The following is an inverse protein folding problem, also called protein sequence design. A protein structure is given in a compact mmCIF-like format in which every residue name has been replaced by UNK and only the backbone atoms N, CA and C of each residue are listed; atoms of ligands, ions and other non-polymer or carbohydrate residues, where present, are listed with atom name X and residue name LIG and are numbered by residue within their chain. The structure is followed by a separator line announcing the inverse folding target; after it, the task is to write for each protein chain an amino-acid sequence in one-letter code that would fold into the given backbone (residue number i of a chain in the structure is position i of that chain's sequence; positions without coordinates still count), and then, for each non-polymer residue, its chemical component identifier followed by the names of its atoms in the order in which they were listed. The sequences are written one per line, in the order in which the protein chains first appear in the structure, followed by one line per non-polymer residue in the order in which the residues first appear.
data_IF_548405793749
#
_entry.id   IF_548405793749
#
_cell.length_a   1.000
_cell.length_b   1.000
_cell.length_c   1.000
_cell.angle_alpha   90.00
_cell.angle_beta   90.00
_cell.angle_gamma   90.00
#
_symmetry.space_group_name_H-M   'P 1'
#
loop_
_entity.id
_entity.type
_entity.pdbx_description
1 polymer ?
#
# COMPACT_ATOMS: atom_id res chain seq x y z
N UNK A 1 1.57 -5.61 8.78
CA UNK A 1 -0.04 -5.30 8.47
C UNK A 1 -0.58 -4.36 9.41
N UNK A 2 -0.48 -3.61 8.15
CA UNK A 2 -1.71 -2.41 8.64
C UNK A 2 -2.89 -3.23 8.81
N UNK A 3 -3.87 -3.27 9.81
CA UNK A 3 -4.58 -3.81 10.06
C UNK A 3 -5.78 -2.34 9.73
N UNK A 4 -6.96 -2.46 9.41
CA UNK A 4 -8.08 -1.38 8.96
C UNK A 4 -8.09 -0.93 7.47
N UNK A 5 -7.53 -1.71 6.42
CA UNK A 5 -8.12 -1.51 5.16
C UNK A 5 -9.46 -2.52 4.80
N UNK A 6 -10.56 -1.42 4.62
CA UNK A 6 -11.90 -1.87 4.16
C UNK A 6 -11.68 -2.85 2.54
N UNK A 7 -12.74 -3.78 2.53
CA UNK A 7 -12.75 -4.79 1.37
C UNK A 7 -11.44 -4.86 1.14
N UNK A 8 -10.55 -5.34 2.07
CA UNK A 8 -9.52 -5.92 1.59
C UNK A 8 -9.45 -7.39 0.72
N UNK A 9 -8.80 -7.31 -0.32
CA UNK A 9 -8.39 -8.13 -1.22
C UNK A 9 -6.76 -8.39 -1.20
N UNK A 10 -6.65 -10.07 -1.46
CA UNK A 10 -4.78 -9.91 -1.24
C UNK A 10 -4.47 -11.46 -2.79
N UNK A 11 -3.59 -11.09 -3.04
CA UNK A 11 -2.73 -11.45 -3.71
C UNK A 11 -2.07 -12.20 -3.48
N UNK A 12 -1.90 -13.75 -4.19
CA UNK A 12 -0.76 -14.63 -3.58
C UNK A 12 0.78 -14.12 -4.23
N UNK A 13 0.68 -13.06 -5.36
CA UNK A 13 1.99 -12.46 -5.71
C UNK A 13 2.72 -11.23 -5.02
N UNK A 14 2.37 -11.55 -3.57
CA UNK A 14 2.67 -10.19 -2.64
C UNK A 14 2.40 -9.28 -2.28
N UNK A 15 1.24 -8.82 -2.78
CA UNK A 15 0.40 -7.69 -2.75
C UNK A 15 -0.62 -7.78 -2.59
N UNK A 16 -1.64 -6.98 -1.96
CA UNK A 16 -2.98 -6.73 -1.63
C UNK A 16 -3.59 -5.24 -1.94
N UNK A 17 -5.01 -5.23 -2.02
CA UNK A 17 -5.33 -3.93 -2.19
C UNK A 17 -6.50 -3.91 -1.06
N UNK A 18 -7.58 -2.88 -0.73
CA UNK A 18 -8.25 -2.23 0.51
C UNK A 18 -8.96 -0.63 0.12
N UNK A 19 -9.48 -0.31 0.90
CA UNK A 19 -10.10 0.83 1.05
C UNK A 19 -9.69 1.46 2.32
N UNK A 20 -8.80 2.67 2.30
CA UNK A 20 -8.63 3.23 4.06
C UNK A 20 -9.88 4.25 4.30
N UNK A 21 -10.54 3.71 5.13
CA UNK A 21 -10.84 4.61 5.76
C UNK A 21 -10.89 6.52 6.46
N UNK A 22 -9.33 5.93 7.33
CA UNK A 22 -8.86 6.76 7.51
C UNK A 22 -8.01 8.39 7.02
N UNK A 23 -7.44 7.70 5.56
CA UNK A 23 -6.48 8.30 4.64
C UNK A 23 -8.17 9.05 3.14
N UNK A 24 -8.97 8.34 3.48
CA UNK A 24 -10.60 8.51 1.90
C UNK A 24 -9.51 7.55 0.69
N UNK A 25 -8.69 6.57 1.20
CA UNK A 25 -8.49 6.58 -0.65
C UNK A 25 -8.16 5.09 -0.29
N UNK A 26 -8.43 5.12 -1.90
CA UNK A 26 -8.06 2.98 -2.25
C UNK A 26 -6.44 2.79 -2.31
N UNK A 27 -6.08 1.76 -1.74
CA UNK A 27 -4.50 1.28 -1.52
C UNK A 27 -4.30 0.00 -1.61
N UNK A 28 -3.33 0.33 -2.84
CA UNK A 28 -2.31 -1.11 -3.31
C UNK A 28 -0.94 -1.07 -1.54
N UNK A 29 -0.95 -2.15 -1.01
CA UNK A 29 0.44 -2.61 -0.76
C UNK A 29 1.06 -3.75 -1.49
N UNK A 30 2.35 -3.23 -1.09
CA UNK A 30 3.42 -4.56 -2.09
C UNK A 30 4.12 -5.13 -0.57
N UNK A 31 4.35 -6.59 -0.34
CA UNK A 31 5.14 -6.92 0.94
C UNK A 31 6.73 -6.94 0.31
N UNK A 32 7.61 -6.37 1.20
CA UNK A 32 9.23 -6.73 1.02
C UNK A 32 9.79 -7.08 1.65
N UNK A 33 9.68 -8.58 0.75
CA UNK A 33 10.65 -9.69 1.55
C UNK A 33 11.95 -9.49 2.08
N UNK A 34 12.83 -8.88 1.50
CA UNK A 34 14.19 -8.74 1.47
C UNK A 34 14.75 -8.92 2.80
N UNK A 35 14.20 -7.59 3.56
CA UNK A 35 14.92 -6.90 4.19
C UNK A 35 14.06 -6.77 6.52
N UNK A 36 12.84 -7.05 5.53
CA UNK A 36 12.28 -7.17 7.08
C UNK A 36 11.17 -7.40 7.09
N UNK A 37 10.37 -8.34 6.10
CA UNK A 37 9.18 -8.53 5.71
C UNK A 37 7.93 -7.38 6.14
N UNK A 38 8.60 -6.54 5.50
CA UNK A 38 7.12 -5.30 6.03
C UNK A 38 6.54 -4.84 4.76
N UNK A 39 5.39 -3.83 4.93
CA UNK A 39 4.75 -3.45 3.45
C UNK A 39 4.99 -1.83 2.87
N UNK A 40 4.81 -1.41 2.08
CA UNK A 40 4.86 -0.44 1.20
C UNK A 40 3.00 -0.04 0.98
N UNK A 41 2.48 0.86 1.34
CA UNK A 41 1.38 1.58 0.53
C UNK A 41 1.23 2.61 -0.31
N UNK A 42 0.61 2.01 -1.45
CA UNK A 42 0.78 3.25 -2.67
C UNK A 42 -0.93 3.53 -2.78
N UNK A 43 -1.40 4.91 -3.21
CA UNK A 43 -2.74 5.27 -4.02
C UNK A 43 -2.37 4.57 -5.16
N UNK A 44 -4.05 4.08 -5.30
CA UNK A 44 -4.72 3.73 -6.74
C UNK A 44 -6.07 3.99 -6.69
N UNK A 45 -6.43 3.84 -7.92
CA UNK A 45 -7.96 4.63 -8.14
C UNK A 45 -9.18 3.44 -7.66
N UNK A 46 -10.10 4.18 -7.57
CA UNK A 46 -11.46 2.86 -7.52
C UNK A 46 -11.24 1.74 -9.12
N UNK A 47 -11.04 2.32 -10.02
CA UNK A 47 -11.13 1.60 -11.03
C UNK A 47 -9.78 0.45 -11.28
N UNK A 48 -8.50 0.90 -10.53
CA UNK A 48 -7.35 0.03 -10.96
C UNK A 48 -8.20 -1.79 -9.03
N UNK A 49 -8.83 -0.84 -8.13
CA UNK A 49 -9.31 -1.88 -6.90
C UNK A 49 -10.07 -2.50 -7.48
N UNK A 50 -11.13 -2.56 -7.98
CA UNK A 50 -12.04 -3.04 -8.79
C UNK A 50 -10.99 -4.26 -10.49
N UNK A 51 -10.46 -3.41 -10.39
CA UNK A 51 -9.73 -4.97 -11.59
C UNK A 51 -8.87 -5.65 -10.72
N UNK A 52 -8.84 -5.83 -9.83
CA UNK A 52 -8.58 -6.94 -8.66
C UNK A 52 -8.31 -8.37 -9.36
N UNK A 53 -7.07 -9.09 -9.42
CA UNK A 53 -6.56 -10.36 -10.05
C UNK A 53 -6.71 -10.04 -11.71
N UNK A 54 -6.63 -9.37 -12.10
CA UNK A 54 -5.92 -8.85 -13.49
C UNK A 54 -4.56 -8.03 -13.62
N UNK A 55 -3.97 -8.81 -14.66
CA UNK A 55 -2.83 -8.72 -15.45
C UNK A 55 -2.32 -7.40 -15.42
N UNK A 56 -3.38 -6.22 -15.76
CA UNK A 56 -3.13 -4.95 -15.17
C UNK A 56 -2.61 -4.47 -14.05
N UNK A 57 -3.24 -4.70 -13.03
CA UNK A 57 -2.60 -4.93 -11.72
C UNK A 57 -1.53 -5.49 -11.36
N UNK A 58 -1.57 -6.66 -11.53
CA UNK A 58 -0.06 -7.39 -11.05
C UNK A 58 1.26 -6.01 -12.25
N UNK A 59 1.01 -5.90 -13.37
CA UNK A 59 2.18 -5.26 -13.95
C UNK A 59 2.46 -3.95 -12.85
N UNK A 60 1.49 -3.29 -12.35
CA UNK A 60 1.44 -1.90 -11.48
C UNK A 60 1.97 -2.05 -10.21
N UNK A 61 1.65 -3.25 -9.76
CA UNK A 61 1.68 -3.95 -7.98
C UNK A 61 3.34 -4.07 -8.27
N UNK A 62 3.98 -4.64 -9.35
CA UNK A 62 5.20 -5.09 -9.62
C UNK A 62 6.53 -4.05 -10.13
N UNK A 63 5.92 -2.84 -10.72
CA UNK A 63 6.45 -1.56 -10.83
C UNK A 63 6.25 -0.50 -9.61
N UNK A 64 5.62 -1.05 -8.85
CA UNK A 64 5.58 0.25 -7.88
C UNK A 64 6.22 -0.63 -6.62
N UNK A 65 6.46 -1.65 -6.31
CA UNK A 65 7.28 -2.63 -5.78
C UNK A 65 8.97 -2.24 -5.91
N UNK A 66 9.23 -2.37 -7.62
CA UNK A 66 10.60 -2.11 -8.18
C UNK A 66 10.62 -0.73 -7.81
N UNK A 67 9.79 0.37 -7.51
CA UNK A 67 10.19 1.58 -7.55
C UNK A 67 10.25 2.13 -6.14
N UNK A 68 9.57 1.31 -5.22
CA UNK A 68 9.48 1.78 -4.18
C UNK A 68 9.32 3.09 -3.60
N UNK A 69 9.80 3.71 -2.70
CA UNK A 69 8.87 4.89 -2.09
C UNK A 69 9.97 6.22 -2.71
N UNK A 70 10.20 6.17 -3.61
CA UNK A 70 10.22 7.16 -5.33
C UNK A 70 9.25 7.08 -5.68
N UNK A 71 8.30 6.28 -5.73
CA UNK A 71 7.07 6.66 -6.71
C UNK A 71 5.95 7.22 -6.42
N UNK A 72 5.50 8.63 -7.14
CA UNK A 72 4.35 9.52 -6.76
C UNK A 72 3.24 8.92 -6.15
N UNK A 73 2.84 7.99 -6.39
CA UNK A 73 1.75 7.04 -5.41
C UNK A 73 2.20 6.76 -3.67
N UNK A 74 3.28 7.26 -3.58
CA UNK A 74 4.09 6.20 -2.89
C UNK A 74 3.24 7.35 -1.07
N UNK A 75 2.74 6.49 0.10
CA UNK A 75 1.39 7.21 0.73
C UNK A 75 2.62 6.97 1.73
N UNK A 76 2.50 5.76 2.47
CA UNK A 76 4.28 5.16 3.17
C UNK A 76 4.22 4.20 3.35
N UNK A 77 5.38 3.64 4.64
CA UNK A 77 5.87 2.60 4.65
C UNK A 77 5.98 2.09 6.39
N UNK A 78 5.97 1.03 6.46
CA UNK A 78 5.92 0.53 7.77
C UNK A 78 7.56 0.71 8.17
N UNK A 79 8.38 0.93 7.11
CA UNK A 79 9.80 1.34 7.62
C UNK A 79 9.66 2.38 7.57
N UNK A 80 9.99 2.94 9.09
CA UNK A 80 9.80 5.04 9.43
C UNK A 80 11.01 5.22 8.75
N UNK A 81 12.24 4.75 8.34
CA UNK A 81 13.30 5.59 7.91
C UNK A 81 12.98 5.44 6.16
N UNK A 82 11.98 4.97 5.40
CA UNK A 82 11.52 5.46 3.90
C UNK A 82 10.72 6.60 4.30
N UNK A 83 9.78 6.83 5.42
CA UNK A 83 8.63 7.80 5.19
C UNK A 83 9.27 9.45 5.78
N UNK A 84 9.15 10.56 4.83
CA UNK A 84 9.42 11.69 5.48
C UNK A 84 8.09 12.25 6.71
N UNK A 85 8.02 13.47 7.30
CA UNK A 85 7.50 13.93 8.37
C UNK A 85 5.70 13.71 7.88
N UNK A 86 5.27 14.09 6.89
CA UNK A 86 3.41 13.82 6.52
C UNK A 86 3.58 12.91 6.09
N UNK A 87 4.36 11.74 5.35
CA UNK A 87 3.62 10.35 5.52
C UNK A 87 4.27 9.36 6.93
N UNK A 88 4.86 9.75 7.63
CA UNK A 88 4.79 9.43 9.16
C UNK A 88 3.23 10.45 9.39
N UNK A 89 2.72 11.12 9.49
CA UNK A 89 1.62 11.44 10.16
C UNK A 89 0.55 10.49 9.71
N UNK A 90 0.83 10.29 8.24
CA UNK A 90 -0.34 9.78 8.05
C UNK A 90 -0.15 8.23 8.32
N UNK A 91 0.82 7.42 8.67
CA UNK A 91 1.24 6.39 9.05
C UNK A 91 0.94 6.03 10.18
N UNK A 92 0.67 7.35 11.33
CA UNK A 92 0.01 7.22 12.44
C UNK A 92 -1.30 7.42 12.42
N UNK A 93 -1.57 8.08 11.60
CA UNK A 93 -3.41 8.06 11.41
C UNK A 93 -3.65 6.66 11.06
N UNK A 94 -3.00 6.04 10.17
CA UNK A 94 -3.70 4.35 9.72
C UNK A 94 -3.64 3.59 10.94
N UNK A 95 -2.95 3.50 11.79
CA UNK A 95 -2.19 2.77 12.93
C UNK A 95 -3.06 3.36 14.34
N UNK A 96 -3.12 4.60 14.38
CA UNK A 96 -3.81 5.24 15.69
C UNK A 96 -5.56 4.77 15.94
N UNK A 97 -6.15 3.99 15.13
CA UNK A 97 -7.34 3.83 15.29
C UNK A 97 -7.85 2.24 15.41
N UNK A 98 -6.64 1.69 16.51
CA UNK A 98 -6.93 0.27 16.89
C UNK A 98 -7.54 0.01 18.25
#
# INVERSE_FOLDING_TARGET
MVKGLEREKISDKYYGVGYSPFIDKYVLYTVVTWVAWYNRYYEISEEEYESFDSQELDVLARKLYEQGNKNERFLFSEKKEENNEEQLKLLKKAHLHQ
#
